data_IF_512678374109
#
_entry.id   IF_512678374109
#
_cell.length_a   1.000
_cell.length_b   1.000
_cell.length_c   1.000
_cell.angle_alpha   90.00
_cell.angle_beta   90.00
_cell.angle_gamma   90.00
#
_symmetry.space_group_name_H-M   'P 1'
#
loop_
_entity.id
_entity.type
_entity.pdbx_description
1 polymer ?
#
# COMPACT_ATOMS: atom_id res chain seq x y z
N UNK A 1 -1.89 -20.39 -26.14
CA UNK A 1 -1.57 -21.12 -24.54
C UNK A 1 -0.33 -21.86 -24.69
N UNK A 2 0.36 -21.88 -23.39
CA UNK A 2 1.85 -22.40 -23.38
C UNK A 2 1.66 -23.28 -22.47
N UNK A 3 2.55 -24.95 -22.48
CA UNK A 3 2.11 -25.99 -22.53
C UNK A 3 3.57 -26.08 -21.19
N UNK A 4 4.00 -26.18 -20.09
CA UNK A 4 4.66 -26.90 -19.14
C UNK A 4 4.93 -28.18 -18.35
N UNK A 5 6.03 -28.70 -18.26
CA UNK A 5 6.51 -29.99 -17.70
C UNK A 5 6.41 -29.47 -15.93
N UNK A 6 5.55 -30.67 -15.07
CA UNK A 6 5.62 -29.94 -13.77
C UNK A 6 6.54 -29.63 -13.18
N UNK A 7 8.02 -30.21 -13.94
CA UNK A 7 9.10 -30.63 -12.98
C UNK A 7 9.56 -28.56 -12.60
N UNK A 8 11.04 -28.68 -11.76
CA UNK A 8 11.38 -27.37 -12.09
C UNK A 8 12.02 -26.50 -13.04
N UNK A 9 12.67 -27.60 -13.90
CA UNK A 9 13.21 -26.84 -15.09
C UNK A 9 11.56 -26.34 -16.14
N UNK A 10 10.39 -26.80 -16.52
CA UNK A 10 9.14 -26.55 -16.83
C UNK A 10 8.78 -25.31 -16.09
N UNK A 11 8.92 -24.79 -14.77
CA UNK A 11 8.34 -23.91 -13.79
C UNK A 11 9.89 -22.74 -14.34
N UNK A 12 10.60 -23.02 -14.46
CA UNK A 12 12.32 -22.14 -15.24
C UNK A 12 11.74 -21.47 -16.76
N UNK A 13 11.23 -22.36 -17.47
CA UNK A 13 10.93 -22.19 -18.50
C UNK A 13 9.94 -21.79 -18.53
N UNK A 14 8.58 -21.48 -18.18
CA UNK A 14 7.64 -20.60 -17.91
C UNK A 14 7.75 -19.80 -17.29
N UNK A 15 8.94 -19.35 -16.29
CA UNK A 15 9.51 -17.51 -16.10
C UNK A 15 9.64 -17.24 -17.52
N UNK A 16 10.97 -17.51 -17.79
CA UNK A 16 11.24 -17.31 -19.09
C UNK A 16 10.69 -16.91 -20.29
N UNK A 17 9.74 -17.61 -20.68
CA UNK A 17 8.20 -17.67 -21.92
C UNK A 17 7.64 -16.33 -21.00
N UNK A 18 7.13 -15.93 -19.58
CA UNK A 18 7.02 -15.05 -19.12
C UNK A 18 7.77 -13.73 -19.40
N UNK A 19 8.89 -13.26 -19.89
CA UNK A 19 10.22 -12.45 -19.55
C UNK A 19 9.90 -11.91 -21.50
N UNK A 20 9.43 -12.85 -22.30
CA UNK A 20 9.47 -12.43 -23.35
C UNK A 20 7.73 -12.25 -23.70
N UNK A 21 7.04 -12.72 -23.14
CA UNK A 21 5.69 -11.85 -23.13
C UNK A 21 5.14 -10.83 -22.74
N UNK A 22 5.94 -10.03 -21.69
CA UNK A 22 5.63 -9.29 -20.86
C UNK A 22 5.58 -8.11 -22.35
N UNK A 23 7.11 -8.15 -22.94
CA UNK A 23 7.06 -6.46 -23.58
C UNK A 23 6.05 -6.53 -24.66
N UNK A 24 5.45 -7.82 -25.06
CA UNK A 24 4.22 -8.34 -26.18
C UNK A 24 2.72 -8.19 -25.74
N UNK A 25 2.72 -7.87 -24.34
CA UNK A 25 1.35 -7.87 -23.47
C UNK A 25 0.32 -7.12 -23.63
N UNK A 26 -0.43 -6.56 -24.92
CA UNK A 26 -1.20 -5.42 -25.10
C UNK A 26 -3.05 -5.90 -24.99
N UNK A 27 -3.36 -5.10 -24.64
CA UNK A 27 -5.54 -5.36 -24.97
C UNK A 27 -5.57 -6.29 -25.66
N UNK A 28 -6.59 -7.05 -25.46
CA UNK A 28 -7.36 -8.15 -26.40
C UNK A 28 -5.74 -9.24 -26.77
N UNK A 29 -4.67 -8.78 -26.42
CA UNK A 29 -3.88 -10.35 -26.60
C UNK A 29 -3.34 -10.97 -24.84
N UNK A 30 -3.88 -11.98 -24.74
CA UNK A 30 -4.04 -12.86 -23.41
C UNK A 30 -3.33 -14.36 -23.60
N UNK A 31 -2.39 -14.93 -22.99
CA UNK A 31 -1.43 -16.22 -22.62
C UNK A 31 -2.34 -16.95 -21.68
N UNK A 32 -2.50 -18.36 -21.87
CA UNK A 32 -2.98 -18.86 -20.74
C UNK A 32 -1.65 -20.14 -20.51
N UNK A 33 -1.38 -20.11 -19.39
CA UNK A 33 -0.04 -21.53 -18.63
C UNK A 33 -1.25 -22.72 -18.40
N UNK A 34 -0.47 -23.89 -18.76
CA UNK A 34 -0.63 -25.31 -18.35
C UNK A 34 0.29 -25.86 -17.51
N UNK A 35 0.63 -26.33 -16.11
CA UNK A 35 1.49 -26.98 -15.62
C UNK A 35 0.90 -28.83 -16.08
N UNK A 36 1.99 -29.44 -15.90
CA UNK A 36 1.72 -30.91 -16.05
C UNK A 36 2.13 -31.27 -14.66
N UNK A 37 1.74 -32.80 -14.52
CA UNK A 37 2.09 -33.17 -12.96
C UNK A 37 3.66 -33.57 -12.69
N UNK A 38 4.11 -33.41 -11.60
CA UNK A 38 5.32 -33.75 -11.42
C UNK A 38 5.90 -35.12 -12.40
N UNK A 39 7.20 -34.79 -13.53
CA UNK A 39 7.65 -36.05 -13.85
C UNK A 39 6.94 -36.25 -15.32
N UNK A 40 6.01 -35.69 -15.62
CA UNK A 40 5.09 -35.92 -17.16
C UNK A 40 5.32 -34.58 -17.96
N UNK A 41 5.51 -35.48 -19.62
CA UNK A 41 5.36 -34.24 -20.59
C UNK A 41 4.46 -34.39 -20.92
N UNK A 42 3.83 -33.71 -22.01
CA UNK A 42 2.56 -33.35 -23.07
C UNK A 42 2.41 -35.04 -23.64
N UNK A 43 3.33 -35.49 -23.90
CA UNK A 43 3.41 -37.16 -24.68
C UNK A 43 2.78 -37.97 -24.45
N UNK A 44 3.62 -37.92 -22.92
CA UNK A 44 3.68 -39.19 -21.86
C UNK A 44 2.33 -38.97 -21.15
N UNK A 45 1.91 -37.86 -20.74
CA UNK A 45 0.58 -37.54 -19.41
C UNK A 45 -0.19 -38.05 -20.99
N UNK A 46 -0.48 -37.50 -22.17
CA UNK A 46 -1.74 -38.04 -23.20
C UNK A 46 -1.62 -39.53 -23.65
N UNK A 47 -0.68 -40.11 -23.59
CA UNK A 47 -0.25 -41.48 -23.46
C UNK A 47 -0.97 -42.38 -22.08
N UNK A 48 -0.91 -41.84 -21.21
CA UNK A 48 -1.23 -42.61 -19.74
C UNK A 48 -2.60 -42.53 -19.66
N UNK A 49 -2.78 -41.13 -19.77
CA UNK A 49 -4.17 -40.27 -18.93
C UNK A 49 -5.12 -39.74 -20.04
N UNK A 50 -4.64 -39.95 -21.39
CA UNK A 50 -5.52 -39.82 -22.54
C UNK A 50 -5.99 -38.66 -22.83
N UNK A 51 -6.01 -38.38 -24.05
CA UNK A 51 -6.51 -36.78 -24.67
C UNK A 51 -7.76 -35.72 -23.53
N UNK A 52 -8.60 -36.83 -23.52
CA UNK A 52 -9.90 -35.79 -22.61
C UNK A 52 -9.19 -35.49 -21.11
N UNK A 53 -8.49 -36.05 -20.18
CA UNK A 53 -7.65 -35.92 -19.26
C UNK A 53 -6.59 -34.52 -19.18
N UNK A 54 -5.97 -34.28 -20.90
CA UNK A 54 -5.42 -33.34 -21.12
C UNK A 54 -6.54 -32.14 -21.22
N UNK A 55 -7.45 -32.57 -21.99
CA UNK A 55 -8.33 -31.06 -21.92
C UNK A 55 -8.91 -30.49 -20.92
N UNK A 56 -8.98 -31.06 -19.51
CA UNK A 56 -9.49 -30.55 -18.15
C UNK A 56 -7.88 -29.94 -17.59
N UNK A 57 -6.93 -30.37 -18.49
CA UNK A 57 -5.77 -29.92 -17.55
C UNK A 57 -5.81 -27.80 -18.73
N UNK A 58 -5.90 -28.48 -19.85
CA UNK A 58 -6.50 -27.22 -20.45
C UNK A 58 -7.33 -26.10 -19.86
N UNK A 59 -8.42 -26.27 -19.50
CA UNK A 59 -9.60 -25.67 -19.27
C UNK A 59 -9.29 -25.26 -17.73
N UNK A 60 -8.37 -25.82 -16.77
CA UNK A 60 -7.56 -25.31 -15.87
C UNK A 60 -6.47 -24.26 -15.81
N UNK A 61 -6.02 -24.23 -17.16
CA UNK A 61 -4.79 -22.91 -17.38
C UNK A 61 -5.19 -21.90 -17.22
N UNK A 62 -3.76 -21.95 -15.91
CA UNK A 62 -4.05 -20.42 -15.34
C UNK A 62 -3.56 -19.21 -16.16
N UNK A 63 -4.21 -17.70 -15.65
CA UNK A 63 -3.92 -17.06 -16.65
C UNK A 63 -2.30 -16.51 -16.13
N UNK A 64 -2.00 -15.31 -17.12
CA UNK A 64 -1.02 -14.46 -16.95
C UNK A 64 -0.74 -13.66 -16.01
N UNK A 65 -1.85 -13.09 -15.63
CA UNK A 65 -1.60 -12.30 -13.98
C UNK A 65 -1.63 -13.38 -12.97
N UNK A 66 -1.83 -14.92 -12.86
CA UNK A 66 -1.39 -15.68 -12.14
C UNK A 66 -0.23 -16.19 -12.10
N UNK A 67 0.14 -16.55 -13.37
CA UNK A 67 1.57 -16.82 -13.09
C UNK A 67 2.65 -16.07 -13.07
N UNK A 68 2.41 -14.35 -13.48
CA UNK A 68 3.30 -13.43 -13.02
C UNK A 68 3.00 -13.62 -11.50
N UNK A 69 2.09 -13.50 -11.00
CA UNK A 69 2.14 -13.26 -9.30
C UNK A 69 2.86 -14.36 -8.72
N UNK A 70 3.00 -15.76 -9.24
CA UNK A 70 3.33 -17.02 -8.69
C UNK A 70 5.00 -17.04 -8.79
N UNK A 71 5.80 -16.19 -10.29
CA UNK A 71 6.63 -15.38 -10.02
C UNK A 71 7.06 -14.45 -8.66
N UNK A 72 6.74 -13.51 -9.03
CA UNK A 72 7.55 -12.34 -8.21
C UNK A 72 6.96 -12.39 -6.73
N UNK A 73 5.90 -13.79 -6.48
CA UNK A 73 5.76 -14.10 -5.04
C UNK A 73 6.84 -15.17 -4.60
N UNK A 74 7.13 -15.88 -5.87
CA UNK A 74 7.78 -17.08 -5.36
C UNK A 74 6.92 -18.04 -4.51
N UNK A 75 7.60 -19.04 -4.02
CA UNK A 75 7.37 -20.45 -2.97
C UNK A 75 7.16 -20.25 -1.55
N UNK A 76 7.87 -18.70 -1.44
CA UNK A 76 7.58 -18.27 0.11
C UNK A 76 6.68 -17.55 0.48
N UNK A 77 5.88 -17.75 2.01
CA UNK A 77 5.01 -17.16 3.19
C UNK A 77 5.32 -15.67 2.72
N UNK A 78 4.65 -15.02 2.04
CA UNK A 78 4.59 -13.27 2.37
C UNK A 78 3.78 -13.40 3.80
N UNK A 79 4.64 -13.20 4.78
CA UNK A 79 4.01 -12.95 6.23
C UNK A 79 4.94 -11.68 7.14
N UNK A 80 5.91 -10.99 6.20
CA UNK A 80 6.70 -10.04 6.50
C UNK A 80 6.59 -8.97 5.54
N UNK A 81 6.64 -7.60 6.18
CA UNK A 81 6.75 -6.27 5.66
C UNK A 81 8.05 -6.28 4.24
N UNK A 82 9.37 -7.13 4.84
CA UNK A 82 10.51 -7.43 4.59
C UNK A 82 10.85 -8.31 2.92
N UNK A 83 9.61 -9.19 2.94
CA UNK A 83 9.14 -10.07 2.23
C UNK A 83 8.00 -9.26 0.75
N UNK A 84 7.04 -8.84 1.51
CA UNK A 84 6.26 -7.74 1.01
C UNK A 84 7.34 -6.91 -0.05
N UNK A 85 8.08 -6.32 0.53
CA UNK A 85 8.88 -5.24 -0.31
C UNK A 85 9.83 -6.15 -1.46
N UNK A 86 10.55 -6.98 -0.93
CA UNK A 86 10.81 -7.87 -2.72
C UNK A 86 10.11 -8.19 -2.94
N UNK A 87 8.97 -8.42 -2.58
CA UNK A 87 7.49 -9.03 -3.80
C UNK A 87 7.25 -7.83 -4.35
N UNK A 88 7.15 -6.13 -3.96
CA UNK A 88 6.82 -5.26 -4.21
C UNK A 88 8.00 -4.64 -5.22
N UNK A 89 9.20 -5.24 -5.11
CA UNK A 89 10.06 -5.19 -5.88
C UNK A 89 10.00 -5.51 -7.15
N UNK A 90 10.09 -6.93 -7.22
CA UNK A 90 9.70 -7.99 -8.09
C UNK A 90 8.74 -7.46 -8.96
N UNK A 91 7.36 -7.16 -8.65
CA UNK A 91 5.95 -6.77 -9.40
C UNK A 91 6.44 -5.64 -10.00
N UNK A 92 7.51 -4.21 -9.78
CA UNK A 92 7.51 -3.63 -10.31
C UNK A 92 8.82 -3.36 -11.69
N UNK A 93 9.87 -4.35 -11.07
CA UNK A 93 10.52 -5.28 -12.36
C UNK A 93 10.09 -5.92 -13.38
N UNK A 94 8.74 -6.22 -13.26
CA UNK A 94 8.43 -7.44 -14.31
C UNK A 94 7.41 -6.01 -14.72
N UNK A 95 6.38 -5.32 -14.50
CA UNK A 95 5.85 -4.79 -14.81
C UNK A 95 6.47 -3.60 -15.98
N UNK A 96 7.77 -3.31 -15.60
CA UNK A 96 8.56 -2.37 -16.65
C UNK A 96 8.85 -2.70 -17.66
N UNK A 97 8.23 -4.19 -17.58
CA UNK A 97 9.51 -4.63 -18.78
C UNK A 97 7.94 -4.88 -20.59
N UNK A 98 6.33 -4.39 -19.71
CA UNK A 98 5.45 -4.42 -20.47
C UNK A 98 5.38 -3.23 -21.41
N UNK A 99 5.30 -2.81 -22.80
CA UNK A 99 5.32 -1.96 -23.38
C UNK A 99 4.36 -0.77 -23.51
N UNK A 100 2.85 -1.05 -22.66
CA UNK A 100 1.75 -0.02 -23.05
C UNK A 100 1.54 0.41 -21.61
N UNK A 101 1.79 1.48 -21.13
CA UNK A 101 1.21 2.42 -20.01
C UNK A 101 -0.36 1.70 -19.13
N UNK A 102 -0.99 1.92 -19.35
CA UNK A 102 -2.40 1.15 -19.26
C UNK A 102 -2.04 -0.01 -19.47
N UNK A 103 -1.53 -1.31 -19.69
CA UNK A 103 -1.64 -2.75 -19.30
C UNK A 103 -0.71 -2.47 -18.21
N UNK A 104 0.56 -1.74 -17.87
CA UNK A 104 1.36 -1.42 -17.07
C UNK A 104 0.57 -0.95 -15.69
N UNK A 105 -0.21 0.10 -15.53
CA UNK A 105 -1.28 0.20 -14.56
C UNK A 105 -2.04 -0.49 -14.03
N UNK A 106 -2.47 -1.89 -15.27
CA UNK A 106 -3.49 -2.36 -14.54
C UNK A 106 -3.31 -3.02 -13.71
N UNK A 107 -1.78 -3.86 -14.69
CA UNK A 107 -1.13 -4.75 -13.80
C UNK A 107 -0.50 -5.02 -12.12
N UNK A 108 -0.31 -3.42 -12.10
CA UNK A 108 0.62 -2.79 -10.72
C UNK A 108 -0.23 -3.30 -9.75
N UNK A 109 -1.68 -2.34 -10.00
CA UNK A 109 -2.55 -2.13 -9.35
C UNK A 109 -3.33 -3.89 -9.20
N UNK A 110 -3.32 -4.61 -9.63
CA UNK A 110 -4.08 -5.28 -9.58
C UNK A 110 -2.85 -6.93 -8.84
N UNK A 111 -1.28 -6.36 -8.91
CA UNK A 111 -0.88 -7.42 -8.00
C UNK A 111 -0.23 -6.42 -6.77
N UNK A 112 -0.24 -5.42 -6.72
CA UNK A 112 -0.28 -4.34 -5.55
C UNK A 112 -1.37 -4.92 -4.75
N UNK A 113 -2.74 -4.70 -5.10
CA UNK A 113 -4.31 -5.28 -4.06
C UNK A 113 -3.85 -6.52 -3.40
N UNK A 114 -3.42 -7.63 -4.53
CA UNK A 114 -3.46 -9.36 -4.22
C UNK A 114 -2.19 -9.04 -2.85
N UNK A 115 -1.06 -8.84 -3.00
CA UNK A 115 0.23 -8.36 -2.25
C UNK A 115 -0.66 -7.63 -0.94
N UNK A 116 -1.37 -6.43 -0.85
CA UNK A 116 -1.61 -6.22 0.42
C UNK A 116 -3.15 -6.95 1.12
N UNK A 117 -4.09 -7.90 0.80
CA UNK A 117 -4.85 -8.60 0.97
C UNK A 117 -3.93 -10.00 1.86
N UNK A 118 -2.81 -10.47 1.39
CA UNK A 118 -2.30 -11.65 2.02
C UNK A 118 -1.55 -11.11 3.29
N UNK A 119 -1.14 -9.80 3.54
CA UNK A 119 -0.26 -9.16 4.20
C UNK A 119 -0.96 -8.73 5.61
N UNK A 120 -2.31 -8.13 5.02
CA UNK A 120 -3.62 -7.93 6.06
C UNK A 120 -4.33 -9.12 6.66
N UNK A 121 -5.11 -10.65 5.73
CA UNK A 121 -5.86 -11.18 5.75
C UNK A 121 -4.84 -12.28 7.22
N UNK A 122 -3.28 -12.42 7.02
CA UNK A 122 -2.51 -13.41 7.83
C UNK A 122 -2.75 -12.42 8.81
N UNK A 123 -2.70 -11.30 9.42
CA UNK A 123 -2.72 -10.41 10.46
C UNK A 123 -4.16 -10.40 10.94
N UNK A 124 -4.86 -10.56 10.53
CA UNK A 124 -6.85 -10.66 10.93
C UNK A 124 -6.68 -12.09 11.64
N UNK A 125 -6.26 -13.17 11.29
CA UNK A 125 -6.25 -14.60 11.67
C UNK A 125 -5.24 -14.87 12.87
N UNK A 126 -4.07 -14.14 12.76
CA UNK A 126 -3.26 -14.06 14.02
C UNK A 126 -3.67 -13.34 15.36
N UNK A 127 -4.32 -12.33 14.58
CA UNK A 127 -4.99 -11.06 15.89
C UNK A 127 -6.29 -11.86 16.51
N UNK A 128 -7.04 -12.65 16.20
CA UNK A 128 -8.05 -13.27 17.07
C UNK A 128 -7.45 -14.56 18.02
N UNK A 129 -5.95 -15.16 17.52
CA UNK A 129 -5.31 -16.01 18.32
C UNK A 129 -4.62 -15.57 19.95
N UNK A 130 -4.02 -14.31 19.12
CA UNK A 130 -3.22 -13.55 20.53
C UNK A 130 -3.70 -11.96 21.13
N UNK A 131 -5.26 -12.17 20.57
CA UNK A 131 -5.90 -11.05 21.98
C UNK A 131 -6.26 -11.33 23.10
N UNK A 132 -6.27 -12.82 23.64
CA UNK A 132 -6.30 -13.23 24.75
C UNK A 132 -5.43 -13.48 25.63
N UNK A 133 -3.85 -12.78 25.07
CA UNK A 133 -2.84 -13.15 26.16
C UNK A 133 -2.25 -11.29 25.70
N UNK A 134 -1.40 -10.45 26.69
CA UNK A 134 -0.66 -9.41 27.11
C UNK A 134 -1.09 -8.31 26.53
N UNK A 135 -1.45 -7.54 27.85
CA UNK A 135 -1.42 -6.20 27.79
C UNK A 135 -0.34 -5.58 28.16
N UNK A 136 -0.22 -4.64 26.83
CA UNK A 136 0.87 -3.27 27.58
C UNK A 136 1.46 -2.66 26.26
N UNK A 137 0.79 -1.21 27.13
CA UNK A 137 1.38 -0.53 25.85
C UNK A 137 1.17 0.25 24.55
N UNK A 138 0.55 0.15 23.56
CA UNK A 138 0.31 0.61 22.51
C UNK A 138 -0.27 1.74 22.21
N UNK A 139 -0.29 2.56 21.49
CA UNK A 139 -1.05 3.90 21.60
C UNK A 139 -2.10 3.14 20.83
N UNK A 140 -3.23 3.24 21.59
CA UNK A 140 -4.80 2.72 20.95
C UNK A 140 -5.06 3.03 19.65
N UNK A 141 -5.32 1.89 18.98
CA UNK A 141 -5.38 2.96 17.35
C UNK A 141 -6.51 3.65 17.37
N UNK A 142 -7.36 3.53 18.26
CA UNK A 142 -8.67 4.86 18.26
C UNK A 142 -7.71 6.27 18.41
N UNK A 143 -6.71 6.28 18.85
CA UNK A 143 -5.95 8.07 18.92
C UNK A 143 -4.93 8.11 17.81
N UNK A 144 -5.02 7.06 17.10
CA UNK A 144 -4.27 7.40 15.62
C UNK A 144 -5.16 7.71 14.67
N UNK A 145 -6.43 7.01 14.57
CA UNK A 145 -7.38 7.47 13.87
C UNK A 145 -7.84 8.42 14.47
N UNK A 146 -8.12 9.18 15.51
CA UNK A 146 -8.25 10.45 15.92
C UNK A 146 -7.31 11.50 15.13
N UNK A 147 -6.24 11.41 15.54
CA UNK A 147 -5.47 12.48 15.26
C UNK A 147 -5.30 12.52 13.26
N UNK A 148 -5.19 11.17 12.70
CA UNK A 148 -5.69 11.56 11.22
C UNK A 148 -7.01 12.17 11.20
N UNK A 149 -8.55 12.04 11.44
CA UNK A 149 -9.40 13.14 11.25
C UNK A 149 -8.99 14.12 11.81
N UNK A 150 -8.43 14.41 12.64
CA UNK A 150 -8.05 15.83 12.97
C UNK A 150 -7.16 16.44 11.51
N UNK A 151 -6.23 16.18 10.97
CA UNK A 151 -5.67 16.46 10.31
C UNK A 151 -6.35 16.60 8.74
N UNK A 152 -7.35 15.41 8.21
CA UNK A 152 -8.02 15.69 7.26
C UNK A 152 -9.42 16.81 7.09
N UNK A 153 -9.85 16.85 8.61
CA UNK A 153 -10.40 18.09 8.96
C UNK A 153 -9.65 19.44 9.05
N UNK A 154 -8.19 19.35 9.33
CA UNK A 154 -7.80 20.62 9.41
C UNK A 154 -7.60 21.23 7.76
N UNK A 155 -7.66 19.89 6.67
CA UNK A 155 -7.47 20.50 5.25
C UNK A 155 -8.83 20.74 5.00
N UNK A 156 -10.02 20.41 5.10
CA UNK A 156 -11.01 20.35 4.79
C UNK A 156 -11.42 22.07 5.32
N UNK A 157 -11.00 22.24 6.41
CA UNK A 157 -11.50 23.58 6.92
C UNK A 157 -10.18 24.80 6.97
N UNK A 158 -9.08 24.49 6.38
CA UNK A 158 -8.04 25.13 6.05
C UNK A 158 -7.17 24.65 4.76
N UNK A 159 -7.86 24.82 3.56
CA UNK A 159 -7.58 24.58 2.26
C UNK A 159 -6.22 24.97 1.61
N UNK A 160 -5.84 25.59 2.23
CA UNK A 160 -4.53 26.29 1.64
C UNK A 160 -3.29 24.88 2.09
N UNK A 161 -3.18 24.88 3.17
CA UNK A 161 -2.46 22.97 3.64
C UNK A 161 -2.70 22.23 2.25
N UNK A 162 -3.58 22.07 1.59
CA UNK A 162 -3.34 21.01 0.66
C UNK A 162 -2.37 21.34 -0.08
N UNK A 163 -2.08 22.65 -0.36
CA UNK A 163 -0.86 23.01 -1.53
C UNK A 163 0.65 21.98 -0.63
N UNK A 164 0.77 22.60 0.42
CA UNK A 164 2.48 22.37 0.81
C UNK A 164 2.15 20.58 1.68
N UNK A 165 0.51 20.24 2.34
CA UNK A 165 0.85 18.87 2.82
C UNK A 165 -0.08 17.60 2.03
N UNK A 166 -0.39 17.87 1.18
CA UNK A 166 -1.85 17.21 0.55
C UNK A 166 -0.85 16.27 0.41
N UNK A 167 0.39 16.19 -0.60
CA UNK A 167 0.44 14.85 -1.15
C UNK A 167 1.48 13.74 0.18
N UNK A 168 2.09 14.75 1.18
CA UNK A 168 2.35 13.63 2.19
C UNK A 168 1.28 12.80 2.47
N UNK A 169 -0.17 13.84 2.79
CA UNK A 169 -1.31 12.91 3.58
C UNK A 169 -1.67 12.00 2.93
N UNK A 170 -1.99 12.34 1.38
CA UNK A 170 -2.14 10.74 0.20
C UNK A 170 -1.32 9.86 0.64
N UNK A 171 -0.19 9.74 0.55
CA UNK A 171 1.16 8.67 0.86
C UNK A 171 0.85 8.33 2.10
N UNK A 172 0.62 8.84 2.72
CA UNK A 172 0.19 8.13 4.21
C UNK A 172 -0.34 7.03 4.85
N UNK A 173 -0.54 5.52 5.80
CA UNK A 173 -1.69 4.65 5.67
C UNK A 173 -2.23 4.99 6.13
N UNK A 174 -3.92 4.74 6.15
CA UNK A 174 -5.01 5.01 7.21
C UNK A 174 -5.61 4.00 7.59
N UNK A 175 -6.33 4.63 8.78
CA UNK A 175 -7.20 3.20 9.79
C UNK A 175 -8.10 2.99 8.80
N UNK A 176 -8.90 4.22 8.48
CA UNK A 176 -9.93 4.16 7.80
C UNK A 176 -10.02 4.50 6.10
N UNK A 177 -10.51 3.38 5.29
CA UNK A 177 -10.29 3.59 3.84
C UNK A 177 -11.24 4.92 3.51
N UNK A 178 -12.28 4.51 4.42
CA UNK A 178 -13.29 5.75 4.08
C UNK A 178 -12.67 7.09 4.09
N UNK A 179 -11.83 7.72 5.14
CA UNK A 179 -10.89 8.83 5.18
C UNK A 179 -10.34 9.15 4.33
N UNK A 180 -9.42 8.12 4.09
CA UNK A 180 -8.16 8.18 2.90
C UNK A 180 -8.75 8.72 1.54
N UNK A 181 -10.27 8.34 1.19
CA UNK A 181 -11.11 8.58 0.01
C UNK A 181 -11.34 10.05 0.66
N UNK A 182 -12.10 10.67 1.67
CA UNK A 182 -12.55 11.76 1.65
C UNK A 182 -10.92 12.80 1.65
N UNK A 183 -9.91 12.50 1.39
CA UNK A 183 -8.70 13.05 1.24
C UNK A 183 -8.24 13.02 0.51
N UNK A 184 -8.39 11.93 -0.74
CA UNK A 184 -8.46 11.72 -2.27
C UNK A 184 -8.73 12.80 -3.20
N UNK A 185 -10.12 13.02 -2.67
CA UNK A 185 -11.64 13.74 -3.49
C UNK A 185 -11.11 15.30 -2.89
N UNK A 186 -10.59 15.53 -1.98
CA UNK A 186 -10.45 17.04 -1.32
C UNK A 186 -9.06 17.83 -1.96
N UNK A 187 -7.92 16.50 -1.97
CA UNK A 187 -6.99 17.15 -2.90
C UNK A 187 -6.91 17.16 -4.34
N UNK A 188 -7.63 16.50 -5.03
CA UNK A 188 -7.87 16.64 -6.41
C UNK A 188 -8.90 17.75 -6.84
N UNK A 189 -10.28 17.56 -5.95
CA UNK A 189 -10.99 19.17 -6.22
C UNK A 189 -10.32 20.48 -6.00
N UNK A 190 -9.17 20.63 -4.71
CA UNK A 190 -8.59 21.51 -4.31
C UNK A 190 -7.49 22.12 -5.79
N UNK A 191 -6.68 20.85 -6.39
CA UNK A 191 -5.88 21.02 -7.23
C UNK A 191 -6.18 21.11 -8.65
N UNK A 192 -7.12 21.17 -9.02
CA UNK A 192 -8.16 21.47 -10.43
C UNK A 192 -8.66 23.02 -10.36
N UNK A 193 -9.00 23.41 -9.58
CA UNK A 193 -9.81 24.77 -9.30
C UNK A 193 -8.97 26.21 -8.66
N UNK A 194 -8.68 26.85 -9.38
CA UNK A 194 -8.34 28.65 -8.80
C UNK A 194 -9.24 28.85 -8.03
N UNK A 195 -8.84 29.16 -6.75
CA UNK A 195 -9.69 30.00 -5.62
C UNK A 195 -10.72 29.60 -5.44
N UNK A 196 -11.02 27.84 -5.32
CA UNK A 196 -11.44 27.24 -4.38
C UNK A 196 -11.80 27.51 -2.87
N UNK A 197 -13.17 28.14 -2.24
CA UNK A 197 -12.81 28.35 -1.10
C UNK A 197 -13.60 26.74 0.18
N UNK A 198 -13.32 27.17 0.89
CA UNK A 198 -13.75 26.60 2.00
C UNK A 198 -15.32 25.62 1.89
N UNK A 199 -16.62 26.18 1.71
CA UNK A 199 -17.65 25.96 1.45
C UNK A 199 -18.30 25.47 0.61
N UNK A 200 -17.56 25.73 -0.78
CA UNK A 200 -16.98 25.31 -2.34
C UNK A 200 -17.05 23.73 -2.18
N UNK A 201 -15.31 23.41 -1.13
CA UNK A 201 -14.49 22.20 -0.82
C UNK A 201 -15.81 21.28 0.06
N UNK A 202 -16.29 21.91 0.72
CA UNK A 202 -17.33 20.60 1.34
C UNK A 202 -18.55 20.64 0.84
N UNK A 203 -19.26 21.42 -0.11
CA UNK A 203 -19.88 21.06 -1.22
C UNK A 203 -20.03 20.31 -2.27
N UNK A 204 -18.77 20.33 -2.87
CA UNK A 204 -18.36 19.19 -3.46
C UNK A 204 -17.85 17.94 -2.89
N UNK A 205 -17.12 17.65 -1.87
CA UNK A 205 -17.47 16.47 -1.16
C UNK A 205 -18.24 16.06 -1.00
N UNK A 206 -19.13 16.87 -0.33
CA UNK A 206 -20.86 16.30 -0.28
C UNK A 206 -21.44 15.59 -1.77
N UNK A 207 -21.20 16.23 -2.48
CA UNK A 207 -21.78 15.93 -3.56
C UNK A 207 -20.83 14.74 -4.44
N UNK A 208 -19.63 14.22 -4.29
CA UNK A 208 -19.01 13.14 -4.04
C UNK A 208 -19.36 12.01 -2.80
N UNK A 209 -20.16 12.45 -2.52
CA UNK A 209 -21.36 11.07 -1.21
C UNK A 209 -20.18 11.56 0.32
N UNK A 210 -19.28 12.06 0.06
CA UNK A 210 -18.52 12.14 1.41
C UNK A 210 -19.03 13.12 3.21
N UNK A 211 -20.54 13.91 2.69
CA UNK A 211 -20.84 14.62 3.51
C UNK A 211 -20.84 14.08 5.24
N UNK A 212 -21.59 13.03 4.96
CA UNK A 212 -21.96 12.19 6.62
C UNK A 212 -20.46 12.28 7.15
N UNK A 213 -19.26 11.86 6.42
CA UNK A 213 -18.10 12.13 7.30
C UNK A 213 -17.20 12.63 7.24
N UNK A 214 -17.85 13.69 6.79
CA UNK A 214 -17.12 15.11 6.74
C UNK A 214 -17.50 16.28 7.82
N UNK A 215 -19.09 15.73 7.97
CA UNK A 215 -19.74 16.23 9.05
C UNK A 215 -19.24 15.61 10.62
N UNK A 216 -18.65 14.33 10.58
CA UNK A 216 -18.69 13.86 11.52
C UNK A 216 -16.81 13.97 12.23
N UNK A 217 -15.95 14.46 10.87
CA UNK A 217 -14.72 14.78 11.50
C UNK A 217 -14.34 16.49 11.19
N UNK A 218 -15.75 17.34 10.65
CA UNK A 218 -15.50 18.80 10.83
C UNK A 218 -16.52 18.91 12.38
N UNK A 219 -15.85 18.24 13.66
CA UNK A 219 -17.25 18.65 14.67
C UNK A 219 -16.36 19.24 15.55
N UNK A 220 -17.05 19.98 15.89
CA UNK A 220 -16.70 20.21 17.88
C UNK A 220 -16.11 19.38 18.58
N UNK A 221 -16.11 18.12 18.60
CA UNK A 221 -15.26 16.79 19.60
C UNK A 221 -13.96 16.89 18.68
N UNK A 222 -13.50 17.09 17.87
CA UNK A 222 -12.33 17.36 17.21
C UNK A 222 -11.73 18.40 17.32
N UNK A 223 -12.13 19.46 17.06
CA UNK A 223 -11.72 20.82 17.27
C UNK A 223 -10.77 20.75 18.75
N UNK A 224 -11.73 20.44 19.85
CA UNK A 224 -11.51 20.34 21.36
C UNK A 224 -10.16 20.15 21.67
N UNK A 225 -9.40 19.04 20.66
CA UNK A 225 -8.94 17.92 21.02
C UNK A 225 -7.64 18.76 19.85
N UNK A 226 -8.18 19.02 18.52
CA UNK A 226 -7.07 19.49 17.71
C UNK A 226 -7.21 20.68 17.03
N UNK A 227 -6.85 22.19 18.24
CA UNK A 227 -7.40 23.11 17.72
C UNK A 227 -6.80 23.72 16.23
N UNK A 228 -5.97 23.25 15.46
CA UNK A 228 -5.31 23.66 14.21
C UNK A 228 -6.61 23.54 13.27
N UNK A 229 -7.37 22.28 13.51
CA UNK A 229 -8.69 22.03 12.35
C UNK A 229 -9.50 22.76 12.64
N UNK A 230 -9.85 24.02 13.84
CA UNK A 230 -10.97 24.58 13.85
C UNK A 230 -10.90 25.58 12.80
N UNK A 231 -12.41 26.02 11.84
CA UNK A 231 -12.00 27.06 11.61
C UNK A 231 -11.86 28.38 11.89
N UNK A 232 -12.20 28.22 13.06
CA UNK A 232 -11.64 29.95 13.75
C UNK A 232 -10.75 29.72 14.54
N UNK A 233 -9.70 29.16 14.17
CA UNK A 233 -8.24 28.80 15.00
C UNK A 233 -7.76 29.99 14.15
N UNK A 234 -6.33 30.86 14.71
CA UNK A 234 -5.25 31.75 14.64
C UNK A 234 -5.09 31.43 13.24
N UNK A 235 -5.50 31.67 12.16
CA UNK A 235 -4.33 31.24 10.93
C UNK A 235 -2.61 31.39 10.68
N UNK A 236 -2.10 32.19 11.63
CA UNK A 236 -0.69 32.16 11.77
C UNK A 236 -0.58 30.83 12.60
N UNK A 237 -1.01 30.17 13.24
CA UNK A 237 -1.01 28.85 14.02
C UNK A 237 -1.52 27.65 13.19
N UNK A 238 -2.19 27.56 12.28
CA UNK A 238 -3.00 26.89 11.62
C UNK A 238 -1.35 25.45 11.44
N UNK A 239 -1.12 25.99 10.56
CA UNK A 239 0.23 25.81 9.58
C UNK A 239 1.26 24.81 10.75
N UNK A 240 1.94 25.31 11.61
CA UNK A 240 2.63 25.13 12.88
C UNK A 240 1.98 24.02 13.62
N UNK A 241 0.68 24.12 14.19
CA UNK A 241 0.10 22.96 14.70
C UNK A 241 -0.44 21.52 14.25
N UNK A 242 -0.43 22.33 12.77
CA UNK A 242 -0.75 20.83 11.77
C UNK A 242 0.51 19.92 11.41
N UNK A 243 1.57 21.10 11.15
CA UNK A 243 2.92 20.16 10.85
C UNK A 243 3.51 19.20 11.99
N UNK A 244 3.00 20.33 13.34
CA UNK A 244 3.10 19.52 14.45
C UNK A 244 2.74 18.04 14.48
N UNK A 245 1.29 18.30 14.59
CA UNK A 245 0.70 16.98 14.16
C UNK A 245 0.48 15.62 13.49
N UNK A 246 1.16 16.33 12.20
CA UNK A 246 1.95 15.32 11.47
C UNK A 246 3.33 14.89 11.77
N UNK A 247 4.12 15.66 11.94
CA UNK A 247 5.26 14.95 12.61
C UNK A 247 4.76 13.92 13.88
N UNK A 248 4.01 14.03 14.52
CA UNK A 248 4.20 12.97 15.41
C UNK A 248 3.03 11.78 15.23
N UNK A 249 2.17 11.76 14.15
CA UNK A 249 1.66 11.04 13.31
C UNK A 249 2.63 10.08 12.86
N UNK A 250 3.92 10.71 12.05
CA UNK A 250 4.91 10.21 11.28
C UNK A 250 5.74 9.12 12.40
N UNK A 251 6.14 10.16 13.68
CA UNK A 251 6.99 9.69 14.26
C UNK A 251 6.46 7.94 15.21
N UNK A 252 4.54 8.08 15.41
CA UNK A 252 3.96 7.13 15.75
C UNK A 252 4.13 6.14 14.91
N UNK A 253 4.42 6.15 13.79
CA UNK A 253 4.03 5.03 12.97
C UNK A 253 5.72 4.75 12.61
N UNK A 254 6.67 5.44 12.73
CA UNK A 254 8.15 5.24 13.09
C UNK A 254 8.23 4.33 14.35
N UNK A 255 7.91 4.48 15.53
CA UNK A 255 7.78 4.30 16.35
C UNK A 255 7.23 3.03 16.49
N UNK A 256 6.17 2.50 16.31
CA UNK A 256 5.35 1.20 15.91
C UNK A 256 5.83 0.29 15.13
N UNK A 257 6.64 1.28 14.35
CA UNK A 257 7.96 0.03 13.23
C UNK A 257 8.81 -0.11 14.01
N UNK A 258 9.26 0.20 14.38
CA UNK A 258 11.01 -0.07 15.39
C UNK A 258 10.54 -0.74 16.67
N UNK A 259 9.11 -0.44 17.10
CA UNK A 259 8.81 -1.88 18.14
C UNK A 259 8.33 -3.08 17.78
N UNK A 260 7.99 -3.25 16.71
CA UNK A 260 7.27 -4.01 15.64
C UNK A 260 8.83 -5.06 15.26
N UNK A 261 9.41 -4.27 14.51
CA UNK A 261 11.27 -4.62 14.69
C UNK A 261 11.82 -5.57 15.61
N UNK A 262 11.55 -4.83 16.95
CA UNK A 262 12.01 -5.33 17.86
C UNK A 262 11.50 -6.10 18.58
N UNK A 263 10.34 -6.20 18.82
CA UNK A 263 9.58 -7.34 18.76
C UNK A 263 9.44 -8.77 18.54
N UNK A 264 9.88 -8.57 16.93
CA UNK A 264 10.15 -9.55 16.09
C UNK A 264 11.34 -10.07 16.20
N UNK A 265 12.23 -10.36 16.80
CA UNK A 265 13.74 -10.96 17.29
C UNK A 265 14.85 -10.76 16.39
N UNK A 266 14.46 -9.04 15.53
CA UNK A 266 15.22 -8.47 14.17
C UNK A 266 16.97 -7.79 15.38
N UNK A 267 16.62 -8.41 16.71
CA UNK A 267 17.78 -7.89 17.16
C UNK A 267 18.98 -9.16 17.63
N UNK A 268 20.14 -9.13 16.97
CA UNK A 268 21.42 -9.71 17.51
C UNK A 268 21.97 -8.44 18.42
N UNK A 269 22.42 -9.19 19.39
CA UNK A 269 23.51 -8.44 20.43
C UNK A 269 24.21 -7.80 19.96
N UNK A 270 24.49 -6.78 18.59
CA UNK A 270 25.65 -5.99 17.52
C UNK A 270 25.08 -5.21 17.65
N UNK A 271 26.46 -3.93 18.61
CA UNK A 271 26.15 -2.30 18.52
C UNK A 271 26.33 -2.26 17.12
N UNK A 272 26.54 -2.54 16.21
CA UNK A 272 26.56 -2.23 14.82
C UNK A 272 25.53 -2.24 14.00
N UNK A 273 24.63 -3.06 14.15
CA UNK A 273 22.99 -3.18 14.13
C UNK A 273 22.36 -2.22 14.61
N UNK A 274 22.13 -1.62 16.04
CA UNK A 274 22.06 -0.46 16.69
C UNK A 274 22.79 0.81 16.39
N UNK A 275 23.75 0.94 15.82
CA UNK A 275 23.89 2.14 15.42
C UNK A 275 23.34 2.42 13.78
N UNK A 276 23.37 1.93 13.20
CA UNK A 276 22.46 1.39 11.64
C UNK A 276 21.29 2.06 12.01
N UNK A 277 20.52 1.32 12.45
CA UNK A 277 19.20 1.83 13.09
C UNK A 277 18.83 2.95 13.89
N UNK A 278 19.78 3.25 14.47
CA UNK A 278 19.44 4.60 15.20
C UNK A 278 19.83 5.77 13.94
N UNK A 279 20.82 5.41 13.16
CA UNK A 279 21.36 6.32 11.88
C UNK A 279 20.40 6.03 10.84
N UNK A 280 19.53 5.12 10.77
CA UNK A 280 18.41 5.24 9.86
C UNK A 280 17.26 6.19 10.37
N UNK A 281 16.94 5.66 11.62
CA UNK A 281 15.94 6.62 12.24
C UNK A 281 16.31 8.11 12.05
N UNK A 282 17.65 8.62 12.40
CA UNK A 282 17.99 9.52 12.64
C UNK A 282 18.47 10.24 11.06
N UNK A 283 18.55 9.18 9.79
CA UNK A 283 18.08 10.23 8.66
C UNK A 283 16.79 9.69 8.19
N UNK A 284 15.91 9.28 8.61
CA UNK A 284 14.67 9.31 8.44
C UNK A 284 14.37 11.29 9.22
N UNK A 285 14.48 11.08 10.02
CA UNK A 285 14.38 12.60 11.10
C UNK A 285 15.05 13.18 10.37
N UNK A 286 16.05 13.14 10.03
CA UNK A 286 17.05 14.30 9.43
C UNK A 286 16.52 14.85 7.60
N UNK A 287 15.68 14.02 7.12
CA UNK A 287 15.09 13.90 6.01
C UNK A 287 13.77 14.35 6.34
N UNK A 288 13.26 14.37 7.04
CA UNK A 288 11.92 15.07 7.61
C UNK A 288 12.15 16.49 7.98
N UNK A 289 13.54 16.89 8.52
CA UNK A 289 14.19 18.41 9.08
C UNK A 289 15.02 19.15 8.05
N UNK A 290 15.11 18.32 7.11
CA UNK A 290 16.05 19.03 6.02
C UNK A 290 14.81 19.61 4.66
N UNK A 291 13.27 18.74 5.04
CA UNK A 291 12.75 19.54 3.97
C UNK A 291 12.33 20.93 4.36
N UNK A 292 12.99 21.34 5.73
CA UNK A 292 12.48 22.65 6.64
C UNK A 292 13.77 23.68 6.13
N UNK A 293 14.70 23.44 5.41
CA UNK A 293 15.92 24.24 4.90
C UNK A 293 15.64 24.66 3.50
N UNK A 294 14.70 23.89 2.66
CA UNK A 294 14.70 24.74 1.23
C UNK A 294 13.48 25.48 0.87
N UNK A 295 12.69 26.27 1.38
CA UNK A 295 12.61 27.69 1.83
C UNK A 295 13.07 28.74 1.98
N UNK A 296 13.45 29.35 1.20
CA UNK A 296 14.38 30.91 0.97
C UNK A 296 13.00 31.96 1.36
N UNK A 297 13.26 32.19 2.99
CA UNK A 297 12.46 33.08 3.19
C UNK A 297 12.92 34.46 4.25
#
# INVERSE_FOLDING_TARGET
>A
MLCFDGDEAGRRAAGRALDRLLPRLVPGRTARFVFLPEGEDPDSFVSLSGPEAFGRLVERAIPVSEALWRRVAGTQTIDSPEFALIVRKNIEAAVAQMAERDTQFYYRAFLNKRLSSLIWENRGRKRKANLVEMKSDIVPEENIANKQKALVAALINHPHLIRSHGERLVEAEYVSPELAGVLMDAVALYGDAEGMDVDDLKEQLRTKGHGDLVGKICSRKIYEVARFADPAFDPASVEPGFADALRQLERNFAAAELQQRLKRGLYREDDAEFARLTEFAADIASRAAAADEAEPG
#
